data_IF_686781161639
#
_entry.id   IF_686781161639
#
_cell.length_a   1.000
_cell.length_b   1.000
_cell.length_c   1.000
_cell.angle_alpha   90.00
_cell.angle_beta   90.00
_cell.angle_gamma   90.00
#
_symmetry.space_group_name_H-M   'P 1'
#
loop_
_entity.id
_entity.type
_entity.pdbx_description
1 polymer ?
#
# COMPACT_ATOMS: atom_id res chain seq x y z
N UNK A 1 11.76 -28.68 7.62
CA UNK A 1 10.89 -27.85 6.62
C UNK A 1 11.54 -26.48 6.77
N UNK A 2 11.74 -25.69 5.51
CA UNK A 2 12.06 -24.79 5.52
C UNK A 2 10.38 -23.74 5.90
N UNK A 3 10.49 -22.98 6.87
CA UNK A 3 9.43 -21.81 6.81
C UNK A 3 9.52 -21.05 6.23
N UNK A 4 7.93 -20.91 5.34
CA UNK A 4 7.67 -19.83 4.15
C UNK A 4 7.13 -19.08 4.75
N UNK A 5 7.34 -17.60 4.48
CA UNK A 5 7.13 -16.46 4.64
C UNK A 5 5.51 -15.83 4.85
N UNK A 6 5.10 -15.05 4.92
CA UNK A 6 3.59 -14.73 4.87
C UNK A 6 3.46 -13.35 5.21
N UNK A 7 2.45 -12.49 4.41
CA UNK A 7 2.35 -11.23 4.30
C UNK A 7 1.43 -10.95 5.71
N UNK A 8 1.77 -9.44 6.37
CA UNK A 8 1.06 -9.34 7.37
C UNK A 8 0.91 -7.74 7.28
N UNK A 9 -0.55 -7.36 7.33
CA UNK A 9 -0.33 -5.91 7.97
C UNK A 9 -0.49 -5.63 8.98
N UNK A 10 0.48 -4.42 9.83
CA UNK A 10 0.73 -4.17 10.78
C UNK A 10 0.30 -2.52 10.67
N UNK A 11 -0.45 -2.33 12.36
CA UNK A 11 -1.34 -1.09 12.09
C UNK A 11 -1.68 -0.51 13.86
N UNK A 12 -1.52 0.70 14.17
CA UNK A 12 -2.34 1.14 15.35
C UNK A 12 -3.75 0.46 15.36
N UNK A 13 -4.33 -0.36 16.37
CA UNK A 13 -5.37 -0.68 16.15
C UNK A 13 -6.81 0.93 16.84
N UNK A 14 -6.24 1.46 17.32
CA UNK A 14 -6.93 3.10 17.72
C UNK A 14 -7.14 3.98 16.23
N UNK A 15 -6.07 3.87 15.74
CA UNK A 15 -6.02 4.84 14.31
C UNK A 15 -6.59 4.34 12.60
N UNK A 16 -6.70 2.70 13.25
CA UNK A 16 -7.05 1.73 12.63
C UNK A 16 -5.85 1.45 10.99
N UNK A 17 -6.36 0.91 9.79
CA UNK A 17 -5.50 0.45 9.09
C UNK A 17 -5.47 1.59 8.00
N UNK A 18 -6.22 2.58 7.49
CA UNK A 18 -6.19 3.33 6.86
C UNK A 18 -4.86 4.41 7.51
N UNK A 19 -4.46 4.77 8.65
CA UNK A 19 -3.60 5.70 8.79
C UNK A 19 -2.48 5.66 9.79
N UNK A 20 -1.20 4.82 8.50
CA UNK A 20 -0.14 4.59 8.42
C UNK A 20 0.05 3.00 8.55
N UNK A 21 -0.51 1.84 8.09
CA UNK A 21 -0.01 0.22 7.97
C UNK A 21 1.22 -0.09 7.70
N UNK A 22 1.54 -0.71 7.94
CA UNK A 22 2.94 -0.85 7.17
C UNK A 22 2.84 -2.81 6.76
N UNK A 23 3.75 -3.23 5.55
CA UNK A 23 3.31 -4.14 5.31
C UNK A 23 4.74 -5.11 5.98
N UNK A 24 4.58 -6.33 6.81
CA UNK A 24 5.24 -7.31 7.06
C UNK A 24 5.64 -8.74 6.17
N UNK A 25 6.77 -9.25 6.22
CA UNK A 25 6.79 -10.52 5.96
C UNK A 25 7.46 -11.36 6.80
N UNK A 26 6.67 -12.28 7.89
CA UNK A 26 6.80 -12.88 8.86
C UNK A 26 6.60 -14.32 8.44
N UNK A 27 7.27 -15.63 9.53
CA UNK A 27 6.63 -17.03 8.76
C UNK A 27 5.81 -17.09 9.80
N UNK A 28 4.99 -16.29 10.84
CA UNK A 28 4.02 -16.35 11.40
C UNK A 28 3.52 -15.08 12.07
N UNK A 29 2.63 -15.00 12.53
CA UNK A 29 1.11 -13.55 13.56
C UNK A 29 2.56 -13.17 14.51
N UNK A 30 3.15 -13.98 15.32
CA UNK A 30 3.89 -13.98 16.25
C UNK A 30 4.89 -13.26 16.19
N UNK A 31 5.64 -13.39 14.67
CA UNK A 31 6.99 -12.84 14.42
C UNK A 31 6.75 -11.69 13.40
N UNK A 32 5.69 -11.66 13.48
CA UNK A 32 5.03 -10.69 12.62
C UNK A 32 4.87 -9.25 13.46
N UNK A 33 4.46 -9.29 14.78
CA UNK A 33 3.92 -8.30 15.87
C UNK A 33 5.19 -7.71 16.54
N UNK A 34 6.40 -8.73 16.72
CA UNK A 34 7.41 -8.85 17.46
C UNK A 34 8.15 -7.29 15.90
N UNK A 35 8.14 -8.04 14.71
CA UNK A 35 9.35 -7.08 13.79
C UNK A 35 8.39 -5.73 13.99
N UNK A 36 7.38 -5.75 13.87
CA UNK A 36 6.28 -4.66 13.73
C UNK A 36 6.61 -3.47 14.77
N UNK A 37 6.26 -4.19 16.07
CA UNK A 37 6.32 -3.16 17.36
C UNK A 37 8.01 -2.32 17.31
N UNK A 38 9.37 -3.65 16.24
CA UNK A 38 10.18 -3.17 17.32
C UNK A 38 10.70 -2.24 15.75
N UNK A 39 10.32 -1.81 14.63
CA UNK A 39 10.24 -0.91 13.78
C UNK A 39 9.51 0.16 14.15
N UNK A 40 8.44 0.28 14.43
CA UNK A 40 7.13 1.30 14.43
C UNK A 40 6.97 1.77 15.72
N UNK A 41 7.96 0.73 16.92
CA UNK A 41 7.42 1.25 18.59
C UNK A 41 7.63 2.46 18.85
N UNK A 42 8.60 3.67 18.40
CA UNK A 42 8.71 4.45 18.84
C UNK A 42 8.20 5.82 18.32
N UNK A 43 7.29 5.21 16.57
CA UNK A 43 6.01 6.08 16.05
C UNK A 43 4.92 6.04 16.38
N UNK A 44 4.92 5.13 16.88
CA UNK A 44 3.15 4.18 16.84
C UNK A 44 3.05 3.92 18.27
N UNK A 45 3.77 4.42 18.90
CA UNK A 45 3.37 4.94 20.09
C UNK A 45 4.13 5.61 21.31
N UNK A 46 3.82 6.85 20.91
CA UNK A 46 4.08 7.99 20.81
C UNK A 46 3.01 8.26 22.31
N UNK A 47 3.36 7.31 23.78
CA UNK A 47 2.80 7.43 24.88
C UNK A 47 1.87 6.46 25.32
N UNK A 48 2.24 5.60 26.19
CA UNK A 48 1.40 5.22 27.12
C UNK A 48 0.54 3.63 27.01
N UNK A 49 0.27 3.32 24.93
CA UNK A 49 -0.45 2.37 24.51
C UNK A 49 -0.31 1.57 23.71
N UNK A 50 0.11 0.26 24.35
CA UNK A 50 1.04 -0.59 23.12
C UNK A 50 -0.36 -0.96 22.16
N UNK A 51 -0.63 -0.33 21.33
CA UNK A 51 -1.80 -0.78 20.52
C UNK A 51 -1.52 -1.65 19.17
N UNK A 52 -0.09 -1.27 18.88
CA UNK A 52 0.14 -2.16 17.59
C UNK A 52 -0.61 -3.54 17.39
N UNK A 53 -1.61 -3.96 16.51
CA UNK A 53 -1.88 -4.98 15.71
C UNK A 53 -1.77 -5.44 14.55
N UNK A 54 -1.77 -6.82 14.21
CA UNK A 54 -0.87 -7.42 12.89
C UNK A 54 -2.15 -8.49 12.44
N UNK A 55 -2.48 -8.09 11.43
CA UNK A 55 -3.61 -8.51 10.53
C UNK A 55 -3.09 -9.67 8.93
N UNK A 56 -3.47 -11.08 9.48
CA UNK A 56 -2.62 -11.42 8.21
C UNK A 56 -3.53 -11.13 6.58
N UNK A 57 -2.81 -11.13 5.83
CA UNK A 57 -3.04 -10.73 4.27
C UNK A 57 -2.98 -12.19 3.71
N UNK A 58 -4.67 -12.58 3.49
CA UNK A 58 -4.82 -13.45 3.23
C UNK A 58 -4.88 -13.28 1.38
N UNK A 59 -4.78 -14.49 0.96
CA UNK A 59 -4.34 -14.74 -0.84
C UNK A 59 -3.53 -13.64 -1.36
N UNK A 60 -2.95 -12.56 -0.85
CA UNK A 60 -1.70 -11.33 -0.91
C UNK A 60 -0.81 -12.17 -1.79
N UNK A 61 0.04 -12.62 -2.20
CA UNK A 61 0.46 -12.88 -3.47
C UNK A 61 1.32 -12.40 -4.31
N UNK A 62 0.62 -11.30 -4.97
CA UNK A 62 0.77 -9.65 -5.07
C UNK A 62 2.02 -9.06 -4.70
N UNK A 63 1.59 -9.26 -3.11
CA UNK A 63 2.10 -8.18 -2.17
C UNK A 63 3.65 -8.65 -2.11
N UNK A 64 4.44 -10.03 -2.78
CA UNK A 64 5.60 -10.77 -2.24
C UNK A 64 6.40 -9.95 -3.74
N UNK A 65 6.07 -9.26 -4.66
CA UNK A 65 6.70 -8.09 -5.51
C UNK A 65 7.58 -7.48 -4.64
N UNK A 66 6.91 -6.90 -3.36
CA UNK A 66 8.08 -5.99 -3.13
C UNK A 66 9.04 -6.70 -2.17
N UNK A 67 8.59 -7.32 -1.81
CA UNK A 67 9.99 -8.32 -0.96
C UNK A 67 11.14 -8.27 -1.03
N UNK A 68 12.22 -7.55 -0.06
CA UNK A 68 13.38 -7.91 -0.21
C UNK A 68 14.24 -8.45 0.09
N UNK A 69 14.03 -9.29 0.99
CA UNK A 69 14.72 -10.44 1.59
C UNK A 69 13.77 -11.46 1.43
N UNK A 70 14.40 -12.90 1.44
CA UNK A 70 13.83 -13.78 1.89
C UNK A 70 13.87 -14.17 3.41
N UNK A 71 14.35 -13.07 4.13
CA UNK A 71 14.25 -13.54 5.68
C UNK A 71 12.66 -12.63 6.32
N UNK A 72 12.45 -12.51 7.68
CA UNK A 72 11.17 -11.85 8.23
C UNK A 72 11.81 -10.37 8.24
N UNK A 73 11.02 -9.64 7.90
CA UNK A 73 11.31 -7.95 7.53
C UNK A 73 9.59 -7.08 7.47
N UNK A 74 10.23 -5.56 7.08
CA UNK A 74 9.08 -5.17 7.28
C UNK A 74 9.74 -3.77 5.85
N UNK A 75 8.26 -3.24 5.72
CA UNK A 75 8.62 -2.06 4.55
C UNK A 75 7.46 -0.85 5.41
N UNK A 76 7.94 0.34 5.92
CA UNK A 76 7.12 0.76 6.21
C UNK A 76 6.24 1.50 5.20
N UNK A 77 6.61 1.64 4.11
CA UNK A 77 5.69 2.39 3.14
C UNK A 77 5.76 1.11 2.00
N UNK A 78 4.82 0.18 1.62
CA UNK A 78 4.16 -0.21 0.90
C UNK A 78 3.82 0.17 -0.53
N UNK A 79 4.30 0.13 -1.80
CA UNK A 79 3.43 0.07 -3.13
C UNK A 79 2.16 0.56 -2.65
N UNK A 80 1.68 1.88 -2.80
CA UNK A 80 0.11 2.18 -2.98
C UNK A 80 -0.10 2.64 -4.47
N UNK A 81 -1.44 2.89 -3.90
CA UNK A 81 -2.05 3.24 -5.40
C UNK A 81 -2.43 4.70 -5.69
N UNK A 82 -1.68 5.31 -7.13
CA UNK A 82 -1.34 6.96 -7.40
C UNK A 82 -2.59 7.91 -7.29
N UNK A 83 -4.13 6.68 -7.08
CA UNK A 83 -5.67 7.29 -7.16
C UNK A 83 -6.05 7.86 -6.11
N UNK A 84 -6.12 6.56 -5.39
CA UNK A 84 -6.85 6.83 -4.21
C UNK A 84 -5.84 6.02 -2.76
N UNK A 85 -4.47 6.57 -2.92
CA UNK A 85 -3.52 6.38 -1.86
C UNK A 85 -3.51 5.29 -0.96
N UNK A 86 -4.29 4.38 -1.35
CA UNK A 86 -4.51 3.06 -0.40
C UNK A 86 -3.34 2.28 -0.80
N UNK A 87 -2.76 1.63 -0.19
CA UNK A 87 -2.16 0.08 -0.89
C UNK A 87 -2.79 -1.15 0.03
N UNK A 88 -2.14 -2.58 -0.76
CA UNK A 88 -2.65 -3.48 -0.46
C UNK A 88 -3.52 -4.28 -2.05
N UNK A 89 -3.35 -3.32 -2.97
CA UNK A 89 -4.26 -3.66 -3.95
C UNK A 89 -3.20 -4.31 -5.42
N UNK A 90 -3.47 -5.03 -6.15
CA UNK A 90 -2.69 -5.49 -6.98
C UNK A 90 -2.40 -3.67 -8.12
N UNK A 91 -0.93 -3.74 -8.18
CA UNK A 91 -1.31 -2.48 -8.63
C UNK A 91 -0.90 -2.81 -11.16
N UNK A 92 -1.30 -2.03 -11.75
CA UNK A 92 -1.15 -1.80 -12.46
C UNK A 92 0.48 -1.14 -13.05
N UNK A 93 1.19 -1.33 -14.14
CA UNK A 93 2.04 -0.56 -14.12
C UNK A 93 2.49 0.75 -14.14
N UNK A 94 1.36 1.53 -14.64
CA UNK A 94 1.19 3.01 -14.28
C UNK A 94 1.00 3.40 -12.64
N UNK A 95 0.75 2.26 -11.87
CA UNK A 95 1.16 2.53 -10.31
C UNK A 95 -0.68 2.70 -9.92
N UNK A 96 -1.40 2.41 -10.28
CA UNK A 96 -3.36 2.68 -10.43
C UNK A 96 -3.80 1.05 -9.98
N UNK A 97 -4.74 0.90 -8.59
CA UNK A 97 -5.31 0.16 -8.62
C UNK A 97 -6.48 0.02 -9.64
N UNK A 98 -7.33 -1.15 -9.80
CA UNK A 98 -8.38 -1.60 -10.46
C UNK A 98 -9.50 -0.51 -10.82
N UNK A 99 -10.02 -0.43 -10.01
CA UNK A 99 -11.12 0.51 -9.54
C UNK A 99 -10.32 2.09 -9.86
N UNK A 100 -9.20 2.60 -9.83
CA UNK A 100 -8.80 4.12 -10.07
C UNK A 100 -8.52 3.86 -11.51
N UNK A 101 -8.16 2.69 -12.20
CA UNK A 101 -7.48 2.62 -13.46
C UNK A 101 -8.46 2.74 -14.70
N UNK A 102 -9.87 2.41 -13.36
CA UNK A 102 -11.12 2.47 -14.40
C UNK A 102 -11.80 3.86 -14.83
N UNK A 103 -10.95 4.58 -13.71
CA UNK A 103 -12.08 6.03 -13.40
C UNK A 103 -11.14 6.92 -14.39
N UNK A 104 -9.32 6.75 -14.17
CA UNK A 104 -8.66 7.44 -15.16
C UNK A 104 -9.20 7.01 -16.54
N UNK A 105 -9.14 5.73 -17.26
CA UNK A 105 -10.05 5.69 -18.28
C UNK A 105 -10.96 5.99 -18.76
N UNK A 106 -12.22 6.28 -17.77
CA UNK A 106 -13.14 7.13 -18.11
C UNK A 106 -13.40 8.71 -18.12
N UNK A 107 -11.95 9.50 -17.89
CA UNK A 107 -12.14 10.72 -18.42
C UNK A 107 -11.64 11.13 -19.55
N UNK A 108 -12.59 11.66 -20.54
CA UNK A 108 -12.35 12.31 -22.12
C UNK A 108 -11.67 13.06 -21.44
N UNK A 109 -10.89 13.67 -21.77
CA UNK A 109 -10.01 14.68 -22.63
C UNK A 109 -10.84 16.20 -21.93
N UNK A 110 -10.00 16.69 -20.95
CA UNK A 110 -8.99 17.86 -21.44
C UNK A 110 -9.17 18.32 -22.56
N UNK A 111 -10.31 18.58 -22.59
CA UNK A 111 -10.61 19.52 -24.13
C UNK A 111 -10.06 20.74 -24.20
N UNK A 112 -8.32 20.82 -24.19
CA UNK A 112 -7.32 21.72 -24.59
C UNK A 112 -7.48 21.74 -25.78
N UNK A 113 -8.66 22.18 -26.64
CA UNK A 113 -9.18 22.16 -28.19
C UNK A 113 -8.84 23.97 -28.01
N UNK A 114 -8.11 24.31 -28.58
CA UNK A 114 -7.94 25.90 -28.89
C UNK A 114 -8.72 26.30 -30.35
N UNK A 115 -9.83 25.64 -30.44
CA UNK A 115 -10.51 26.11 -31.62
C UNK A 115 -11.07 27.38 -32.12
N UNK A 116 -9.89 27.87 -32.18
CA UNK A 116 -10.16 29.50 -32.73
C UNK A 116 -9.23 29.20 -33.98
N UNK A 117 -10.61 28.45 -34.71
CA UNK A 117 -9.91 29.12 -36.42
C UNK A 117 -9.97 30.25 -36.86
N UNK A 118 -8.32 30.96 -36.77
CA UNK A 118 -8.18 32.38 -37.97
C UNK A 118 -8.97 31.96 -39.61
N UNK A 119 -10.52 32.26 -39.75
CA UNK A 119 -10.82 32.21 -41.03
C UNK A 119 -9.86 33.88 -42.09
N UNK A 120 -8.82 32.74 -42.73
CA UNK A 120 -8.47 34.26 -43.77
C UNK A 120 -9.53 34.55 -44.64
N UNK A 121 -9.79 35.87 -43.80
CA UNK A 121 -10.09 36.94 -44.76
C UNK A 121 -9.53 37.56 -45.88
N UNK A 122 -10.37 36.78 -46.93
CA UNK A 122 -9.33 37.71 -48.59
C UNK A 122 -9.76 38.65 -48.78
#
# INVERSE_FOLDING_TARGET
>A
MSKKLRAYMGYSHTCGSEEGACLIFAYNRKDARKIGFQAMGDELADGEWIDFVVSWLWEADHLFVQMRSDEPHIINCPAFCNGCELWGFELDEDGYCAECAEEALGRPDDLGIDAYSTEEVA
#
